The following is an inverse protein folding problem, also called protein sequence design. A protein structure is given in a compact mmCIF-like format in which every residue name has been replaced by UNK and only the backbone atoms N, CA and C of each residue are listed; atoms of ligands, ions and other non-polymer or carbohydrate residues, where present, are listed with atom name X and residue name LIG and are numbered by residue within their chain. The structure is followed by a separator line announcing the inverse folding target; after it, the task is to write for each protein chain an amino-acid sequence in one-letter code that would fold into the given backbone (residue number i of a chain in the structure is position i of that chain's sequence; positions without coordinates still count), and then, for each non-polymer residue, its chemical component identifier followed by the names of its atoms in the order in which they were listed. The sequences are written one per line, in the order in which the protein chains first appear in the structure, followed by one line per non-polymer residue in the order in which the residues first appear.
data_IF_385780564161
#
_entry.id   IF_385780564161
#
_cell.length_a   1.000
_cell.length_b   1.000
_cell.length_c   1.000
_cell.angle_alpha   90.00
_cell.angle_beta   90.00
_cell.angle_gamma   90.00
#
_symmetry.space_group_name_H-M   'P 1'
#
loop_
_entity.id
_entity.type
_entity.pdbx_description
1 polymer ?
#
# COMPACT_ATOMS: atom_id res chain seq x y z
N UNK A 1 -8.98 -19.10 12.78
CA UNK A 1 -9.64 -18.24 12.10
C UNK A 1 -10.24 -19.07 10.62
N UNK A 2 -11.08 -18.76 10.05
CA UNK A 2 -12.13 -19.92 9.49
C UNK A 2 -11.24 -19.33 7.90
N UNK A 3 -10.73 -19.92 6.41
CA UNK A 3 -10.74 -19.71 5.31
C UNK A 3 -12.22 -19.13 5.13
N UNK A 4 -13.36 -19.76 5.38
CA UNK A 4 -14.85 -19.32 4.61
C UNK A 4 -14.87 -17.84 5.13
N UNK A 5 -14.80 -17.57 6.54
CA UNK A 5 -14.59 -16.25 7.15
C UNK A 5 -14.07 -14.98 6.54
N UNK A 6 -12.50 -15.29 6.55
CA UNK A 6 -11.43 -14.56 6.05
C UNK A 6 -12.14 -14.47 4.13
N UNK A 7 -12.74 -15.41 3.59
CA UNK A 7 -13.19 -15.30 2.19
C UNK A 7 -14.52 -14.06 2.11
N UNK A 8 -15.20 -14.41 3.17
CA UNK A 8 -16.71 -13.60 3.14
C UNK A 8 -15.92 -12.19 3.45
N UNK A 9 -15.27 -11.76 4.33
CA UNK A 9 -15.23 -10.38 5.31
C UNK A 9 -14.14 -9.92 3.41
N UNK A 10 -13.28 -10.78 3.39
CA UNK A 10 -12.50 -9.53 2.58
C UNK A 10 -13.52 -9.45 0.71
N UNK A 11 -14.03 -10.39 0.36
CA UNK A 11 -15.29 -10.03 -0.73
C UNK A 11 -15.79 -8.79 -0.33
N UNK A 12 -16.06 -8.57 0.91
CA UNK A 12 -16.75 -7.17 1.26
C UNK A 12 -16.16 -6.29 1.30
N UNK A 13 -15.04 -6.31 2.13
CA UNK A 13 -13.88 -4.81 2.24
C UNK A 13 -13.62 -4.49 0.37
N UNK A 14 -13.10 -5.53 0.11
CA UNK A 14 -13.25 -5.22 -1.79
C UNK A 14 -14.44 -4.63 -2.70
N UNK A 15 -15.81 -4.94 -2.34
CA UNK A 15 -16.46 -4.53 -2.95
C UNK A 15 -16.87 -3.36 -2.20
N UNK A 16 -16.80 -2.89 -1.34
CA UNK A 16 -17.17 -2.09 -0.43
C UNK A 16 -16.20 -0.67 -0.63
N UNK A 17 -15.15 -1.04 -0.58
CA UNK A 17 -13.70 -0.43 -0.91
C UNK A 17 -14.30 0.39 -2.09
N UNK A 18 -14.18 -0.31 -2.90
CA UNK A 18 -14.68 -0.28 -4.84
C UNK A 18 -15.75 0.85 -4.90
N UNK A 19 -16.55 0.82 -4.10
CA UNK A 19 -17.80 1.78 -3.94
C UNK A 19 -17.69 2.81 -3.00
N UNK A 20 -16.55 3.51 -2.87
CA UNK A 20 -16.53 4.61 -2.48
C UNK A 20 -16.23 5.79 -2.97
N UNK A 21 -16.48 5.97 -4.35
CA UNK A 21 -16.43 7.00 -5.45
C UNK A 21 -17.96 7.38 -5.66
N UNK A 22 -19.19 6.89 -5.08
CA UNK A 22 -20.31 6.81 -5.18
C UNK A 22 -20.50 7.89 -4.16
N UNK A 23 -21.37 9.05 -5.62
CA UNK A 23 -21.39 10.14 -5.05
C UNK A 23 -22.75 10.36 -3.32
N UNK A 24 -23.45 9.36 -3.87
CA UNK A 24 -24.43 9.43 -2.95
C UNK A 24 -24.18 8.39 -1.76
N UNK A 25 -23.66 7.47 -1.73
CA UNK A 25 -23.67 6.95 -1.04
C UNK A 25 -21.97 6.31 -0.50
N UNK A 26 -21.12 7.08 -0.57
CA UNK A 26 -19.45 6.79 -0.45
C UNK A 26 -19.43 6.68 0.97
N UNK A 27 -19.91 7.10 1.59
CA UNK A 27 -20.22 6.93 3.25
C UNK A 27 -20.10 6.07 3.95
N UNK A 28 -21.50 5.69 3.02
CA UNK A 28 -22.22 4.52 3.74
C UNK A 28 -21.21 3.09 3.32
N UNK A 29 -20.33 3.09 2.18
CA UNK A 29 -19.50 2.28 1.50
C UNK A 29 -18.62 2.33 2.65
N UNK A 30 -17.72 3.33 2.57
CA UNK A 30 -16.64 3.52 3.58
C UNK A 30 -16.80 2.73 5.17
N UNK A 31 -18.51 3.21 5.66
CA UNK A 31 -18.82 2.82 6.74
C UNK A 31 -18.45 1.07 7.10
N UNK A 32 -19.27 0.49 5.81
CA UNK A 32 -19.51 -0.98 5.71
C UNK A 32 -17.97 -1.83 5.65
N UNK A 33 -17.64 -1.06 4.74
CA UNK A 33 -16.32 -1.09 4.51
C UNK A 33 -14.83 -1.45 6.00
N UNK A 34 -15.00 -0.15 6.28
CA UNK A 34 -14.79 -0.19 7.77
C UNK A 34 -14.98 -1.26 8.94
N UNK A 35 -16.38 -1.50 8.88
CA UNK A 35 -17.27 -2.77 10.04
C UNK A 35 -16.43 -4.05 9.24
N UNK A 36 -16.27 -4.22 7.89
CA UNK A 36 -15.83 -5.72 7.97
C UNK A 36 -14.18 -6.01 8.39
N UNK A 37 -13.49 -4.44 8.19
CA UNK A 37 -11.92 -4.66 7.88
C UNK A 37 -11.93 -5.11 9.37
N UNK A 38 -12.63 -4.05 10.51
CA UNK A 38 -12.10 -4.00 12.22
C UNK A 38 -12.41 -5.50 12.63
N UNK A 39 -13.47 -6.11 11.88
CA UNK A 39 -13.55 -7.60 12.61
C UNK A 39 -12.08 -8.27 12.06
N UNK A 40 -11.87 -8.38 10.89
CA UNK A 40 -10.80 -9.16 10.49
C UNK A 40 -9.52 -8.94 10.71
N UNK A 41 -9.02 -7.60 10.96
CA UNK A 41 -7.51 -6.74 10.86
C UNK A 41 -6.84 -7.81 11.99
N UNK A 42 -7.16 -7.75 13.61
CA UNK A 42 -6.13 -8.53 14.04
C UNK A 42 -6.00 -9.85 13.77
N UNK A 43 -6.41 -10.49 12.64
CA UNK A 43 -6.06 -11.92 11.90
C UNK A 43 -5.58 -11.59 10.64
N UNK A 44 -5.56 -10.51 10.04
CA UNK A 44 -5.33 -10.39 8.45
C UNK A 44 -3.28 -9.27 8.75
N UNK A 45 -3.73 -8.18 9.47
CA UNK A 45 -2.58 -7.25 9.71
C UNK A 45 -1.40 -8.37 9.62
N UNK A 46 -1.56 -9.22 10.87
CA UNK A 46 0.37 -9.95 10.81
C UNK A 46 0.67 -10.42 9.54
N UNK A 47 0.10 -10.53 8.52
CA UNK A 47 0.24 -11.45 7.37
C UNK A 47 0.22 -10.20 6.11
N UNK A 48 -0.22 -8.80 6.08
CA UNK A 48 -0.32 -7.48 5.32
C UNK A 48 1.50 -7.19 4.91
N UNK A 49 1.92 -7.07 3.94
CA UNK A 49 2.65 -6.51 3.66
C UNK A 49 3.77 -5.07 4.40
N UNK A 50 4.91 -5.39 4.80
CA UNK A 50 5.54 -4.15 5.17
C UNK A 50 5.54 -3.23 4.10
N UNK A 51 5.78 -1.59 4.20
CA UNK A 51 6.39 -1.13 3.36
C UNK A 51 7.63 0.20 3.84
N UNK A 52 8.08 1.07 3.15
CA UNK A 52 8.56 1.86 2.88
C UNK A 52 7.89 2.94 2.48
N UNK A 53 7.58 4.03 3.34
CA UNK A 53 7.16 5.37 3.05
C UNK A 53 8.09 6.65 3.09
N UNK A 54 8.49 7.79 2.36
CA UNK A 54 8.57 9.36 2.31
C UNK A 54 7.68 10.09 3.16
N UNK A 55 8.58 10.57 4.15
CA UNK A 55 7.63 11.62 4.99
C UNK A 55 7.35 12.81 3.86
N UNK A 56 7.93 13.31 3.27
CA UNK A 56 9.02 14.42 2.41
C UNK A 56 7.46 14.63 1.09
N UNK A 57 7.06 13.47 0.61
CA UNK A 57 6.37 13.54 -0.85
C UNK A 57 5.02 13.06 -0.37
N UNK A 58 4.25 13.18 1.38
CA UNK A 58 2.98 12.79 1.74
C UNK A 58 2.75 11.25 1.88
N UNK A 59 3.73 10.60 2.98
CA UNK A 59 3.79 9.01 2.59
C UNK A 59 3.42 7.90 1.52
N UNK A 60 3.90 8.58 0.63
CA UNK A 60 4.23 7.94 -0.51
C UNK A 60 4.61 6.39 -0.24
N UNK A 61 4.20 5.42 -0.51
CA UNK A 61 4.29 3.71 -0.79
C UNK A 61 5.54 3.70 -1.56
N UNK A 62 6.47 3.60 -1.11
CA UNK A 62 7.64 3.46 -2.44
C UNK A 62 7.45 2.14 -2.82
N UNK A 63 8.00 0.91 -2.28
CA UNK A 63 7.72 -0.35 -2.30
C UNK A 63 7.07 -1.29 -1.60
N UNK A 64 6.57 -1.90 -1.57
CA UNK A 64 5.51 -2.35 -0.39
C UNK A 64 5.97 -4.16 -1.06
N UNK A 65 6.66 -4.66 0.02
CA UNK A 65 6.75 -5.61 0.09
C UNK A 65 8.11 -6.27 -0.71
N UNK A 66 8.40 -4.97 -1.43
CA UNK A 66 9.54 -5.15 -2.28
C UNK A 66 10.79 -4.84 -1.76
N UNK A 67 10.79 -4.11 -0.51
CA UNK A 67 12.06 -3.30 -0.09
C UNK A 67 12.14 -3.95 1.20
N UNK A 68 13.20 -4.46 1.97
CA UNK A 68 13.27 -4.75 3.18
C UNK A 68 14.06 -3.54 3.85
N UNK A 69 14.09 -3.28 5.09
CA UNK A 69 14.16 -2.25 6.32
C UNK A 69 15.84 -1.40 5.88
N UNK A 70 16.53 -2.38 5.42
CA UNK A 70 17.94 -1.96 5.16
C UNK A 70 18.33 -0.88 4.29
N UNK A 71 17.06 -1.47 2.84
CA UNK A 71 17.20 -0.91 1.59
C UNK A 71 16.35 0.37 1.46
N UNK A 72 15.48 0.92 2.89
CA UNK A 72 14.34 1.75 3.11
C UNK A 72 14.71 3.20 2.58
N UNK A 73 15.86 3.35 3.48
CA UNK A 73 16.77 4.68 3.46
C UNK A 73 17.75 5.21 2.73
N UNK A 74 18.16 3.94 1.65
CA UNK A 74 19.24 3.60 1.26
C UNK A 74 19.17 4.49 -0.46
N UNK A 75 18.94 5.34 -0.58
CA UNK A 75 18.64 6.20 -1.80
C UNK A 75 19.63 7.18 -1.61
N UNK A 76 20.82 7.76 -2.40
CA UNK A 76 21.40 8.54 -3.09
C UNK A 76 21.00 9.20 -4.19
N UNK A 77 21.41 10.12 -4.79
CA UNK A 77 21.29 10.86 -5.77
C UNK A 77 23.07 10.92 -6.46
N UNK A 78 22.74 10.26 -7.61
CA UNK A 78 24.29 10.14 -8.05
C UNK A 78 24.65 11.17 -9.67
N UNK A 79 25.16 11.79 -9.71
CA UNK A 79 25.74 13.09 -10.61
C UNK A 79 25.98 12.04 -11.89
N UNK A 80 25.57 12.02 -13.11
CA UNK A 80 25.83 11.56 -14.42
C UNK A 80 26.22 9.96 -14.67
N UNK A 81 25.32 9.46 -14.85
CA UNK A 81 25.47 7.66 -15.35
C UNK A 81 25.41 6.66 -14.62
N UNK A 82 24.12 6.18 -14.08
CA UNK A 82 24.40 5.01 -13.97
C UNK A 82 24.09 3.87 -14.90
N UNK A 83 23.74 4.53 -15.93
CA UNK A 83 23.85 4.32 -17.82
C UNK A 83 24.44 4.46 -18.31
N UNK A 84 24.72 3.65 -19.59
CA UNK A 84 25.95 3.89 -20.45
C UNK A 84 25.97 4.99 -21.58
N UNK A 85 24.77 5.95 -21.45
CA UNK A 85 24.29 7.24 -22.14
C UNK A 85 24.75 7.98 -21.23
N UNK A 86 25.37 8.13 -20.00
CA UNK A 86 26.03 9.49 -19.32
C UNK A 86 25.15 10.83 -19.25
N UNK A 87 23.92 11.00 -19.46
CA UNK A 87 22.67 11.31 -19.82
C UNK A 87 22.11 12.68 -18.07
N UNK A 88 21.79 11.53 -17.28
CA UNK A 88 20.76 11.61 -16.07
C UNK A 88 21.23 11.62 -15.19
N UNK A 89 21.28 12.70 -14.07
CA UNK A 89 21.55 12.29 -12.77
C UNK A 89 20.22 11.26 -12.42
N UNK A 90 20.21 10.78 -11.21
CA UNK A 90 19.35 9.53 -10.92
C UNK A 90 19.26 9.58 -9.35
N UNK A 91 18.14 9.07 -8.41
CA UNK A 91 18.08 8.89 -7.32
C UNK A 91 17.78 7.16 -7.09
N UNK A 92 19.04 7.25 -6.86
CA UNK A 92 19.90 5.61 -6.82
C UNK A 92 19.87 4.56 -5.35
N UNK A 93 19.13 3.23 -5.26
CA UNK A 93 18.98 2.78 -3.90
C UNK A 93 20.23 1.85 -3.89
N UNK A 94 21.43 2.14 -2.84
CA UNK A 94 22.70 1.36 -2.68
C UNK A 94 22.56 -0.09 -2.70
N UNK A 95 21.62 -0.76 -1.89
CA UNK A 95 21.09 -1.97 -1.41
C UNK A 95 20.11 -2.70 -2.39
N UNK A 96 19.66 -2.65 -2.71
CA UNK A 96 18.62 -3.19 -4.10
C UNK A 96 19.18 -2.58 -5.29
N UNK A 97 20.13 -1.84 -5.54
CA UNK A 97 20.51 -1.20 -6.68
C UNK A 97 19.01 -0.98 -7.82
N UNK A 98 17.87 -0.52 -7.37
CA UNK A 98 16.94 0.17 -7.71
C UNK A 98 16.89 1.59 -7.66
N UNK A 99 16.47 2.31 -8.80
CA UNK A 99 16.73 3.56 -9.53
C UNK A 99 15.07 4.41 -9.30
N UNK A 100 14.71 5.30 -8.63
CA UNK A 100 13.68 5.95 -8.27
C UNK A 100 13.30 6.70 -9.35
N UNK A 101 11.94 6.72 -9.93
CA UNK A 101 11.17 7.29 -11.10
C UNK A 101 10.92 8.70 -10.51
N UNK A 102 10.42 8.89 -8.90
CA UNK A 102 9.80 9.69 -8.38
C UNK A 102 10.37 10.74 -7.82
N UNK A 103 11.80 11.01 -8.07
CA UNK A 103 12.27 12.08 -7.25
C UNK A 103 13.35 11.93 -8.70
N UNK A 104 12.96 13.53 -9.85
CA UNK A 104 13.54 13.76 -10.58
C UNK A 104 14.57 14.69 -10.47
N UNK A 105 14.87 15.34 -8.92
CA UNK A 105 16.19 16.16 -8.94
C UNK A 105 16.60 15.46 -7.36
N UNK A 106 17.94 16.15 -7.22
CA UNK A 106 18.84 16.02 -6.04
C UNK A 106 17.76 15.73 -4.66
N UNK A 107 16.91 17.45 -4.75
CA UNK A 107 16.12 17.68 -3.50
C UNK A 107 15.13 16.48 -2.73
N UNK A 108 14.67 16.26 -4.20
CA UNK A 108 13.39 14.63 -3.95
C UNK A 108 13.99 13.33 -3.46
N UNK A 109 15.30 13.22 -4.08
CA UNK A 109 15.90 12.18 -4.00
C UNK A 109 16.80 12.12 -2.23
N UNK A 110 16.91 13.16 -2.16
CA UNK A 110 17.13 13.77 -0.32
C UNK A 110 16.51 13.54 0.68
N UNK A 111 15.70 13.96 -0.06
CA UNK A 111 14.17 13.82 0.96
C UNK A 111 13.62 12.30 1.16
N UNK A 112 14.15 10.90 0.47
CA UNK A 112 14.28 9.75 1.17
C UNK A 112 15.28 9.72 2.41
N UNK A 113 15.98 10.52 2.90
CA UNK A 113 16.69 10.22 4.11
C UNK A 113 15.40 10.29 5.55
N UNK A 114 14.48 10.56 4.21
CA UNK A 114 12.97 10.36 5.74
C UNK A 114 12.34 9.61 5.53
N UNK A 115 13.12 8.24 5.11
CA UNK A 115 11.78 7.29 5.10
C UNK A 115 12.32 6.59 6.01
N UNK A 116 10.77 5.61 5.94
CA UNK A 116 10.25 5.01 7.35
C UNK A 116 10.26 3.58 7.01
N UNK A 117 10.57 2.55 7.62
CA UNK A 117 10.06 1.07 7.24
C UNK A 117 9.44 1.02 8.21
N UNK A 118 8.02 0.14 7.75
CA UNK A 118 7.00 -0.27 8.71
C UNK A 118 6.44 -1.27 8.52
N UNK A 119 6.78 -2.01 9.73
CA UNK A 119 6.01 -3.68 9.49
C UNK A 119 4.07 -3.63 9.42
N UNK A 120 4.04 -4.56 8.49
CA UNK A 120 2.69 -4.46 8.49
C UNK A 120 1.54 -3.00 7.68
N UNK A 121 2.55 -2.13 6.73
CA UNK A 121 2.27 -1.02 6.24
C UNK A 121 1.34 -0.84 5.91
N UNK A 122 0.62 -2.42 4.78
CA UNK A 122 -0.44 -2.73 3.84
C UNK A 122 -1.87 -2.04 5.19
N UNK A 123 -1.08 -2.97 6.41
CA UNK A 123 -2.72 -2.73 7.37
C UNK A 123 -3.17 -1.09 8.23
N UNK A 124 -1.55 -0.13 7.88
CA UNK A 124 -2.20 1.02 8.02
C UNK A 124 -2.85 2.19 6.87
N UNK A 125 -2.50 1.54 5.66
CA UNK A 125 -3.15 2.36 4.53
C UNK A 125 -4.40 1.71 4.63
N UNK A 126 -5.15 0.60 4.48
CA UNK A 126 -6.32 -0.18 4.49
C UNK A 126 -6.71 1.00 5.90
N UNK A 127 -6.28 1.08 7.34
CA UNK A 127 -7.13 1.98 8.39
C UNK A 127 -6.90 3.36 7.89
N UNK A 128 -6.11 3.96 6.96
CA UNK A 128 -6.12 5.22 6.41
C UNK A 128 -7.33 5.30 5.96
N UNK A 129 -7.37 5.10 4.56
CA UNK A 129 -8.82 4.61 3.80
C UNK A 129 -9.88 4.40 4.44
N UNK A 130 -10.40 3.48 5.42
CA UNK A 130 -11.50 3.88 6.01
C UNK A 130 -11.33 4.27 7.28
N UNK A 131 -10.55 5.42 7.58
CA UNK A 131 -11.04 6.39 8.85
C UNK A 131 -11.99 6.99 8.65
N UNK A 132 -13.17 6.69 9.30
CA UNK A 132 -14.59 7.44 8.95
C UNK A 132 -14.46 8.77 9.52
N UNK A 133 -13.59 9.27 10.08
CA UNK A 133 -13.53 10.57 10.23
C UNK A 133 -12.65 11.54 9.59
N UNK A 134 -11.57 10.95 8.24
CA UNK A 134 -11.22 11.46 6.64
C UNK A 134 -12.41 11.33 5.57
N UNK A 135 -13.11 12.51 5.56
CA UNK A 135 -13.99 12.48 4.30
C UNK A 135 -13.03 12.50 3.09
N UNK A 136 -11.75 12.92 2.98
CA UNK A 136 -10.72 13.39 1.91
C UNK A 136 -10.86 11.79 0.85
N UNK A 137 -11.12 10.85 1.78
CA UNK A 137 -10.89 9.46 1.40
C UNK A 137 -11.97 9.19 0.17
N UNK A 138 -13.50 9.74 0.50
CA UNK A 138 -14.33 9.36 -0.52
C UNK A 138 -14.49 10.18 -1.72
N UNK A 139 -15.39 9.93 -2.53
CA UNK A 139 -15.25 10.03 -4.12
C UNK A 139 -13.40 8.99 -4.73
N UNK A 140 -13.29 8.58 -4.28
CA UNK A 140 -12.33 7.88 -5.10
C UNK A 140 -12.50 5.99 -4.49
N UNK A 141 -12.41 5.57 -5.96
CA UNK A 141 -12.79 3.56 -5.90
C UNK A 141 -11.34 3.52 -5.43
N UNK A 142 -11.18 2.09 -4.31
CA UNK A 142 -10.00 1.69 -3.70
C UNK A 142 -9.72 0.37 -4.20
N UNK A 143 -9.37 -0.19 -5.24
CA UNK A 143 -8.72 -1.74 -5.04
C UNK A 143 -7.61 -2.04 -3.95
N UNK A 144 -8.09 -2.94 -3.05
CA UNK A 144 -7.63 -3.30 -2.22
C UNK A 144 -7.11 -4.72 -2.57
N UNK A 145 -6.74 -4.93 -3.12
CA UNK A 145 -6.55 -6.60 -4.06
C UNK A 145 -4.96 -7.01 -3.46
N UNK A 146 -3.84 -5.76 -3.72
CA UNK A 146 -2.74 -6.26 -3.19
C UNK A 146 -1.96 -6.08 -1.76
N UNK A 147 -3.26 -5.20 -0.99
CA UNK A 147 -3.01 -5.37 0.04
C UNK A 147 -3.46 -6.71 0.87
N UNK A 148 -4.27 -7.35 0.67
CA UNK A 148 -5.10 -8.42 0.93
C UNK A 148 -4.52 -9.91 0.65
N UNK A 149 -4.03 -9.89 -0.78
CA UNK A 149 -3.24 -11.01 -1.31
C UNK A 149 -2.24 -11.42 -0.22
N UNK A 150 -1.06 -11.19 0.48
CA UNK A 150 -0.35 -11.90 1.26
C UNK A 150 -1.52 -12.75 2.60
N UNK A 151 -2.86 -12.30 3.39
CA UNK A 151 -3.59 -12.99 3.76
C UNK A 151 -3.88 -13.94 2.96
N UNK A 152 -4.36 -13.58 1.80
CA UNK A 152 -5.39 -15.09 0.88
C UNK A 152 -4.16 -15.96 1.12
N UNK A 153 -2.76 -15.62 0.57
CA UNK A 153 -1.79 -16.22 0.64
C UNK A 153 -1.66 -17.31 1.66
N UNK A 154 -1.72 -16.69 3.02
CA UNK A 154 -1.13 -17.54 4.07
C UNK A 154 -2.51 -17.96 4.35
N UNK A 155 -3.80 -18.00 4.15
CA UNK A 155 -4.80 -19.17 4.68
C UNK A 155 -5.24 -19.76 3.81
N UNK A 156 -4.41 -19.44 2.36
CA UNK A 156 -4.51 -21.08 1.09
C UNK A 156 -6.13 -20.35 -0.01
N UNK A 157 -6.20 -19.08 0.27
CA UNK A 157 -7.42 -18.19 -0.27
C UNK A 157 -7.06 -18.00 -1.62
N UNK A 158 -7.68 -18.97 -2.83
CA UNK A 158 -7.59 -18.80 -4.19
C UNK A 158 -8.45 -17.14 -4.66
N UNK A 159 -8.03 -16.46 -5.96
CA UNK A 159 -8.56 -15.64 -6.12
C UNK A 159 -9.93 -15.99 -7.04
N UNK A 160 -10.09 -17.61 -7.00
CA UNK A 160 -11.82 -18.33 -7.69
C UNK A 160 -12.37 -17.83 -5.96
N UNK A 161 -12.11 -18.03 -5.03
CA UNK A 161 -12.56 -18.26 -3.99
C UNK A 161 -13.25 -16.75 -3.83
N UNK A 162 -12.39 -15.64 -4.11
CA UNK A 162 -12.87 -14.33 -3.46
C UNK A 162 -13.82 -14.21 -4.96
N UNK A 163 -13.50 -14.91 -6.27
CA UNK A 163 -14.71 -14.75 -7.19
C UNK A 163 -14.53 -12.58 -7.44
N UNK A 164 -16.03 -12.23 -8.29
CA UNK A 164 -16.07 -10.87 -8.45
C UNK A 164 -17.31 -10.88 -7.79
N UNK A 165 -16.80 -9.31 -7.45
CA UNK A 165 -18.35 -8.42 -6.48
C UNK A 165 -18.00 -6.97 -7.34
N UNK A 166 -19.55 -7.93 -7.94
CA UNK A 166 -19.86 -6.59 -8.79
C UNK A 166 -20.66 -5.22 -7.89
#
# INVERSE_FOLDING_TARGET
FDVYFSTAYSQAVLKYTSKMDNADSGEKYQAEAYAFWKVMEAYSAPHMHDGCYNMAVGHKVMMMGEIDASACDAFIWTNGSMDSNGANDTCYNTVNHMVSTDATDKAGCDGYTSNYYQDNYAATLMNNVLDLTDATQLGTSYDVTAWLQPVWDHYGITSDDIGTYA
#
